data_IF_598317130789
#
_entry.id   IF_598317130789
#
_cell.length_a   1.000
_cell.length_b   1.000
_cell.length_c   1.000
_cell.angle_alpha   90.00
_cell.angle_beta   90.00
_cell.angle_gamma   90.00
#
_symmetry.space_group_name_H-M   'P 1'
#
loop_
_entity.id
_entity.type
_entity.pdbx_description
1 polymer ?
#
# COMPACT_ATOMS: atom_id res chain seq x y z
N UNK A 1 -9.31 -16.98 29.30
CA UNK A 1 -10.49 -16.51 29.30
C UNK A 1 -11.08 -16.89 30.86
N UNK A 2 -10.56 -18.17 31.65
CA UNK A 2 -11.37 -18.27 32.85
C UNK A 2 -11.05 -17.01 33.82
N UNK A 3 -10.02 -16.32 33.96
CA UNK A 3 -9.95 -15.13 34.63
C UNK A 3 -10.38 -13.82 34.13
N UNK A 4 -11.68 -13.80 33.37
CA UNK A 4 -11.95 -12.51 32.92
C UNK A 4 -13.15 -12.62 33.10
N UNK A 5 -13.91 -11.27 33.37
CA UNK A 5 -15.68 -11.51 33.33
C UNK A 5 -16.32 -11.79 31.87
N UNK A 6 -15.71 -10.66 30.94
CA UNK A 6 -16.17 -10.45 29.36
C UNK A 6 -14.89 -10.47 29.14
N UNK A 7 -14.99 -10.90 27.30
CA UNK A 7 -13.89 -10.23 26.31
C UNK A 7 -14.58 -9.82 24.99
N UNK A 8 -13.48 -8.57 24.92
CA UNK A 8 -14.38 -7.71 24.08
C UNK A 8 -13.54 -7.77 22.99
N UNK A 9 -13.81 -7.58 21.58
CA UNK A 9 -13.41 -7.81 20.46
C UNK A 9 -13.18 -6.24 19.47
N UNK A 10 -12.03 -5.18 19.84
CA UNK A 10 -12.11 -4.07 19.00
C UNK A 10 -11.43 -4.33 17.74
N UNK A 11 -12.41 -4.44 16.69
CA UNK A 11 -12.13 -4.35 15.43
C UNK A 11 -12.69 -3.83 14.04
N UNK A 12 -11.56 -3.73 12.86
CA UNK A 12 -12.52 -2.45 11.91
C UNK A 12 -12.75 -3.21 10.60
N UNK A 13 -14.00 -2.61 9.97
CA UNK A 13 -14.33 -2.97 8.94
C UNK A 13 -15.11 -4.54 8.86
N UNK A 14 -14.06 -6.09 8.93
CA UNK A 14 -15.00 -7.35 8.96
C UNK A 14 -15.03 -7.42 10.92
N UNK A 15 -15.86 -8.60 10.88
CA UNK A 15 -15.69 -9.02 12.25
C UNK A 15 -14.84 -10.61 12.36
N UNK A 16 -13.20 -10.26 11.26
CA UNK A 16 -12.76 -11.14 11.58
C UNK A 16 -12.10 -12.43 12.84
N UNK A 17 -12.14 -11.18 13.17
CA UNK A 17 -11.52 -11.24 15.27
C UNK A 17 -12.44 -11.94 15.48
N UNK A 18 -13.51 -11.30 15.65
CA UNK A 18 -14.69 -11.67 16.68
C UNK A 18 -15.02 -13.10 15.68
N UNK A 19 -15.23 -13.97 14.62
CA UNK A 19 -15.40 -15.16 14.32
C UNK A 19 -14.56 -16.14 14.69
N UNK A 20 -13.33 -15.67 14.41
CA UNK A 20 -12.02 -16.53 15.02
C UNK A 20 -12.01 -16.92 16.44
N UNK A 21 -12.08 -16.11 17.45
CA UNK A 21 -12.32 -16.14 18.77
C UNK A 21 -13.73 -17.02 19.12
N UNK A 22 -14.62 -16.29 18.52
CA UNK A 22 -15.65 -17.62 18.31
C UNK A 22 -16.12 -18.90 18.11
N UNK A 23 -15.18 -19.26 17.10
CA UNK A 23 -14.91 -20.50 16.91
C UNK A 23 -13.99 -21.18 17.56
N UNK A 24 -13.26 -20.76 18.16
CA UNK A 24 -12.62 -21.60 19.53
C UNK A 24 -13.46 -21.56 20.53
N UNK A 25 -14.86 -21.95 20.34
CA UNK A 25 -15.61 -21.78 21.57
C UNK A 25 -15.44 -20.81 22.76
N UNK A 26 -15.04 -19.48 22.35
CA UNK A 26 -15.21 -18.58 23.71
C UNK A 26 -15.93 -17.30 23.14
N UNK A 27 -16.77 -17.16 24.37
CA UNK A 27 -17.93 -16.16 24.47
C UNK A 27 -17.19 -14.98 23.94
N UNK A 28 -17.45 -14.08 23.02
CA UNK A 28 -16.82 -12.53 22.81
C UNK A 28 -18.33 -11.66 22.72
N UNK A 29 -18.46 -10.79 23.84
CA UNK A 29 -19.29 -10.04 24.85
C UNK A 29 -19.53 -8.97 23.97
N UNK A 30 -20.80 -8.04 23.73
CA UNK A 30 -21.21 -6.95 22.99
C UNK A 30 -20.94 -5.79 23.74
N UNK A 31 -20.74 -4.92 23.13
CA UNK A 31 -20.86 -3.57 23.13
C UNK A 31 -22.00 -3.21 23.52
N UNK A 32 -21.76 -2.15 25.02
CA UNK A 32 -22.91 -1.61 25.48
C UNK A 32 -23.54 -0.01 24.29
N UNK A 33 -22.35 -0.07 23.82
CA UNK A 33 -23.25 1.01 22.53
C UNK A 33 -22.38 0.21 21.53
N UNK A 34 -22.88 -0.06 19.91
CA UNK A 34 -22.41 -0.38 18.93
C UNK A 34 -21.11 -0.01 18.58
N UNK A 35 -20.09 -0.17 18.02
CA UNK A 35 -18.75 0.49 17.53
C UNK A 35 -18.79 0.22 15.81
N UNK A 36 -18.35 1.81 15.33
CA UNK A 36 -19.01 1.70 13.51
C UNK A 36 -18.65 0.51 12.58
N UNK A 37 -18.99 -0.25 11.95
CA UNK A 37 -18.06 -0.97 10.91
C UNK A 37 -17.84 -0.21 9.84
N UNK A 38 -17.54 0.95 10.21
CA UNK A 38 -16.98 1.46 8.62
C UNK A 38 -15.88 3.04 9.16
N UNK A 39 -15.00 2.92 8.33
CA UNK A 39 -14.25 4.10 9.48
C UNK A 39 -13.38 3.89 10.43
N UNK A 40 -12.39 4.87 10.93
CA UNK A 40 -10.90 4.37 11.81
C UNK A 40 -12.24 4.47 13.11
N UNK A 41 -11.70 3.71 13.81
CA UNK A 41 -11.86 3.41 15.50
C UNK A 41 -10.89 4.14 15.83
N UNK A 42 -11.35 5.47 16.82
CA UNK A 42 -11.20 6.23 17.56
C UNK A 42 -10.74 5.66 18.59
N UNK A 43 -9.85 6.67 19.71
CA UNK A 43 -10.44 6.04 21.01
C UNK A 43 -11.37 7.00 21.79
N UNK A 44 -11.57 7.99 21.22
CA UNK A 44 -13.08 8.13 21.98
C UNK A 44 -14.63 7.23 21.44
N UNK A 45 -14.10 6.82 20.12
CA UNK A 45 -15.58 6.20 19.65
C UNK A 45 -15.31 4.55 20.46
N UNK A 46 -14.40 4.57 20.79
CA UNK A 46 -13.72 3.05 21.46
C UNK A 46 -14.19 2.97 23.20
N UNK A 47 -14.07 4.69 23.74
CA UNK A 47 -14.66 5.10 25.26
C UNK A 47 -16.19 4.98 25.31
N UNK A 48 -16.72 5.59 24.42
CA UNK A 48 -17.64 5.88 24.36
C UNK A 48 -18.82 4.84 24.27
N UNK A 49 -18.60 3.18 23.46
CA UNK A 49 -18.82 2.09 23.20
C UNK A 49 -18.97 1.53 24.56
N UNK A 50 -17.78 1.79 25.45
CA UNK A 50 -17.83 1.68 26.91
C UNK A 50 -18.51 2.34 27.90
N UNK A 51 -19.77 3.32 27.37
CA UNK A 51 -20.43 4.53 28.29
C UNK A 51 -18.89 5.35 28.99
N UNK A 52 -18.03 5.33 28.41
CA UNK A 52 -17.12 6.58 29.32
C UNK A 52 -17.03 7.68 28.42
N UNK A 53 -17.07 8.88 29.24
CA UNK A 53 -17.11 10.44 28.71
C UNK A 53 -16.03 10.57 27.84
N UNK A 54 -16.26 11.31 26.87
CA UNK A 54 -15.08 11.65 25.73
C UNK A 54 -14.34 12.73 26.45
N UNK A 55 -13.27 12.44 26.44
CA UNK A 55 -11.78 13.07 26.80
C UNK A 55 -12.27 14.29 25.94
N UNK A 56 -12.00 15.56 26.45
CA UNK A 56 -11.52 16.99 26.21
C UNK A 56 -10.84 16.96 25.40
N UNK A 57 -11.12 16.98 24.22
CA UNK A 57 -9.98 17.33 23.12
C UNK A 57 -9.98 19.27 23.08
N UNK A 58 -8.99 19.57 23.82
CA UNK A 58 -8.22 20.89 23.32
C UNK A 58 -8.59 20.52 21.31
N UNK A 59 -9.38 21.81 20.73
CA UNK A 59 -9.37 21.34 19.42
C UNK A 59 -8.41 22.37 19.03
N UNK A 60 -7.34 22.30 18.64
CA UNK A 60 -6.19 22.63 18.05
C UNK A 60 -7.11 23.75 16.74
N UNK A 61 -7.23 24.85 16.71
CA UNK A 61 -7.96 25.46 15.65
C UNK A 61 -6.66 26.19 15.16
N UNK A 62 -5.72 25.09 14.69
CA UNK A 62 -4.64 25.99 14.11
C UNK A 62 -5.24 25.27 12.26
N UNK A 63 -4.86 26.44 11.40
CA UNK A 63 -5.49 26.76 9.99
C UNK A 63 -4.34 26.07 9.86
N UNK A 64 -3.77 25.23 9.84
CA UNK A 64 -2.71 24.25 9.24
C UNK A 64 -3.02 23.89 7.39
N UNK A 65 -1.65 24.82 6.88
CA UNK A 65 -2.02 24.32 4.92
C UNK A 65 -1.80 22.61 4.71
N UNK A 66 -2.42 22.15 4.00
CA UNK A 66 -2.68 21.02 3.64
C UNK A 66 -1.01 20.85 3.18
N UNK A 67 -0.96 19.04 3.39
CA UNK A 67 0.86 19.19 3.01
C UNK A 67 0.22 17.50 2.58
N UNK A 68 -0.03 18.13 0.78
CA UNK A 68 -0.07 16.35 0.30
C UNK A 68 1.01 15.73 0.16
N UNK A 69 1.26 14.00 0.04
CA UNK A 69 2.43 13.42 -0.22
C UNK A 69 2.94 13.66 -1.53
N UNK A 70 4.16 14.03 -1.10
CA UNK A 70 5.24 14.18 -2.44
C UNK A 70 6.29 13.78 -2.08
N UNK A 71 7.20 13.14 -3.45
CA UNK A 71 8.49 12.79 -3.38
C UNK A 71 9.18 14.40 -3.08
N UNK A 72 10.39 13.90 -2.21
CA UNK A 72 11.15 14.71 -1.69
C UNK A 72 12.11 15.70 -2.70
N UNK A 73 12.50 16.86 -2.21
CA UNK A 73 13.69 17.54 -3.63
C UNK A 73 14.66 17.00 -3.66
N UNK A 74 15.00 17.21 -4.68
CA UNK A 74 15.92 16.45 -5.62
C UNK A 74 16.18 14.82 -5.49
N UNK A 75 14.93 14.28 -4.84
CA UNK A 75 14.57 12.86 -5.04
C UNK A 75 15.14 11.61 -6.75
N UNK A 76 15.90 11.18 -7.10
CA UNK A 76 16.23 10.45 -8.37
C UNK A 76 14.85 10.14 -9.35
N UNK A 77 14.05 9.26 -8.43
CA UNK A 77 12.96 8.99 -8.99
C UNK A 77 11.95 10.16 -9.87
N UNK A 78 12.45 11.48 -9.48
CA UNK A 78 11.55 12.42 -10.38
C UNK A 78 12.07 12.43 -11.92
N UNK A 79 13.02 11.88 -11.72
CA UNK A 79 13.94 11.98 -13.47
C UNK A 79 13.36 10.83 -14.12
N UNK A 80 13.27 9.50 -13.41
CA UNK A 80 12.55 8.25 -14.56
C UNK A 80 11.23 8.56 -14.66
N UNK A 81 10.86 9.11 -13.48
CA UNK A 81 8.42 9.19 -13.87
C UNK A 81 8.79 10.81 -15.50
N UNK A 82 9.78 11.49 -15.18
CA UNK A 82 10.11 12.38 -16.29
C UNK A 82 10.00 11.56 -17.37
N UNK A 83 11.09 10.71 -17.33
CA UNK A 83 11.17 10.56 -18.97
C UNK A 83 10.45 9.59 -18.97
N UNK A 84 9.75 8.59 -18.14
CA UNK A 84 8.61 7.34 -18.86
C UNK A 84 7.30 8.50 -19.09
N UNK A 85 6.98 9.56 -18.55
CA UNK A 85 6.02 10.30 -19.39
C UNK A 85 5.90 10.86 -20.70
N UNK A 86 7.78 10.78 -20.66
CA UNK A 86 8.19 11.72 -22.11
C UNK A 86 7.56 10.46 -23.18
N UNK A 87 8.76 9.78 -22.82
CA UNK A 87 7.95 8.17 -23.67
C UNK A 87 6.92 7.21 -23.72
N UNK A 88 5.69 8.13 -23.05
CA UNK A 88 4.58 7.93 -23.04
C UNK A 88 4.06 6.48 -22.35
N UNK A 89 5.12 5.83 -22.05
CA UNK A 89 4.75 4.53 -21.42
C UNK A 89 3.26 4.34 -20.93
N UNK A 90 3.52 3.35 -20.97
CA UNK A 90 2.07 2.65 -20.15
C UNK A 90 3.08 2.25 -19.07
N UNK A 91 2.83 2.97 -17.53
CA UNK A 91 3.30 2.48 -16.07
C UNK A 91 2.39 1.92 -15.40
N UNK A 92 2.93 0.31 -14.63
CA UNK A 92 2.62 -0.40 -13.75
C UNK A 92 3.36 0.05 -12.88
N UNK A 93 3.16 0.12 -11.85
CA UNK A 93 3.57 0.90 -10.64
C UNK A 93 3.44 -0.40 -9.46
N UNK A 94 3.83 0.18 -8.50
CA UNK A 94 3.79 -0.65 -6.98
C UNK A 94 4.38 0.17 -6.20
N UNK A 95 4.54 -0.51 -4.97
CA UNK A 95 4.16 0.04 -3.66
C UNK A 95 5.34 0.33 -2.77
N UNK A 96 5.19 2.08 -2.88
CA UNK A 96 6.61 2.88 -2.54
C UNK A 96 6.75 3.92 -2.04
N UNK A 97 7.84 4.76 -2.47
CA UNK A 97 8.27 6.28 -1.98
C UNK A 97 7.42 6.21 -3.71
N UNK A 98 7.99 5.89 -4.55
CA UNK A 98 7.99 5.84 -6.51
C UNK A 98 6.49 5.67 -6.46
N UNK A 99 5.05 5.46 -5.66
CA UNK A 99 3.80 5.03 -5.69
C UNK A 99 3.20 6.73 -5.92
N UNK A 100 4.11 7.74 -5.42
CA UNK A 100 3.85 9.02 -5.52
C UNK A 100 4.10 9.54 -6.58
N UNK A 101 4.82 9.17 -7.90
CA UNK A 101 5.27 9.47 -9.26
C UNK A 101 3.74 9.35 -9.58
N UNK A 102 2.52 8.51 -9.08
CA UNK A 102 1.18 9.12 -9.52
C UNK A 102 0.53 10.40 -9.69
N UNK A 103 1.16 10.75 -7.82
CA UNK A 103 0.39 12.06 -8.13
C UNK A 103 1.22 13.26 -9.14
N UNK A 104 -0.10 14.63 -8.97
CA UNK A 104 0.32 15.62 -9.69
C UNK A 104 1.98 16.07 -8.73
N UNK A 105 2.80 16.92 -9.52
CA UNK A 105 3.21 17.22 -11.22
C UNK A 105 3.50 15.90 -11.76
N UNK A 106 3.38 14.99 -11.77
CA UNK A 106 4.48 13.64 -12.17
C UNK A 106 3.30 13.06 -13.31
N UNK A 107 2.16 12.85 -12.37
CA UNK A 107 0.87 12.22 -12.99
C UNK A 107 1.58 10.75 -14.32
N UNK A 108 2.66 9.85 -13.45
CA UNK A 108 3.50 9.08 -15.10
C UNK A 108 3.39 7.61 -14.35
N UNK A 109 1.90 7.43 -13.79
CA UNK A 109 1.81 5.91 -12.97
C UNK A 109 0.30 5.77 -13.60
N UNK A 110 0.17 4.41 -14.39
CA UNK A 110 -1.55 4.13 -14.90
C UNK A 110 -1.88 3.41 -13.84
N UNK A 111 -1.09 1.99 -13.32
CA UNK A 111 -1.84 0.97 -12.66
C UNK A 111 -0.70 0.86 -11.00
N UNK A 112 -1.49 0.67 -9.68
CA UNK A 112 -0.75 0.53 -8.58
C UNK A 112 -1.76 -0.67 -8.12
N UNK A 113 -1.47 -1.28 -7.63
CA UNK A 113 -2.11 -2.59 -6.65
C UNK A 113 -1.56 -3.10 -5.16
N UNK A 114 -0.53 -3.72 -5.38
CA UNK A 114 -0.12 -4.17 -4.11
C UNK A 114 1.77 -4.27 -4.53
N UNK A 115 2.01 -4.66 -3.19
CA UNK A 115 3.67 -4.69 -3.21
C UNK A 115 4.04 -6.02 -4.26
N UNK A 116 4.50 -5.90 -5.51
CA UNK A 116 5.18 -6.71 -6.21
C UNK A 116 4.57 -7.47 -7.26
N UNK A 117 3.59 -6.66 -7.51
CA UNK A 117 2.48 -7.12 -8.59
C UNK A 117 2.98 -6.03 -9.88
N UNK A 118 3.72 -4.90 -9.90
CA UNK A 118 3.83 -4.43 -11.33
C UNK A 118 4.25 -5.10 -12.07
N UNK A 119 4.94 -5.85 -11.53
CA UNK A 119 6.33 -7.00 -12.82
C UNK A 119 5.13 -8.15 -13.72
N UNK A 120 4.37 -8.29 -12.89
CA UNK A 120 3.20 -9.24 -13.37
C UNK A 120 2.33 -8.52 -14.17
N UNK A 121 2.16 -7.39 -13.91
CA UNK A 121 0.89 -6.36 -14.50
C UNK A 121 1.42 -5.88 -16.09
N UNK A 122 2.78 -5.68 -16.00
CA UNK A 122 3.23 -5.34 -17.09
C UNK A 122 3.00 -6.31 -18.32
N UNK A 123 3.59 -7.90 -17.94
CA UNK A 123 3.47 -9.20 -18.36
C UNK A 123 2.02 -9.23 -18.89
N UNK A 124 1.01 -9.27 -18.49
CA UNK A 124 -0.59 -8.95 -18.62
C UNK A 124 -0.80 -7.71 -19.18
N UNK A 125 -0.29 -6.66 -19.58
CA UNK A 125 -0.65 -5.70 -20.58
C UNK A 125 -0.34 -5.76 -21.75
N UNK A 126 0.86 -6.45 -21.87
CA UNK A 126 1.88 -7.05 -23.13
C UNK A 126 1.14 -8.20 -24.10
N UNK A 127 0.31 -8.96 -23.25
CA UNK A 127 -0.36 -10.53 -23.67
C UNK A 127 -1.94 -9.47 -24.25
N UNK A 128 -2.30 -9.20 -23.53
CA UNK A 128 -3.60 -7.99 -23.58
C UNK A 128 -3.31 -6.94 -24.90
N UNK A 129 -1.98 -6.74 -25.23
CA UNK A 129 -1.82 -6.09 -26.57
C UNK A 129 -1.02 -6.67 -27.48
N UNK A 130 -0.86 -8.31 -27.06
CA UNK A 130 -0.14 -8.76 -28.40
C UNK A 130 -0.82 -8.93 -29.78
N UNK A 131 0.30 -8.58 -30.68
CA UNK A 131 -0.16 -8.49 -31.98
C UNK A 131 -0.95 -6.52 -31.80
N UNK A 132 -0.93 -6.21 -31.23
CA UNK A 132 -1.77 -4.40 -31.36
C UNK A 132 -0.14 -3.76 -31.49
N UNK A 133 -0.60 -2.45 -32.26
CA UNK A 133 0.20 -1.10 -32.13
C UNK A 133 -0.20 -0.74 -30.47
N UNK A 134 1.08 -0.80 -29.42
CA UNK A 134 0.52 -0.04 -28.52
C UNK A 134 2.03 0.90 -27.82
N UNK A 135 1.66 1.51 -26.97
CA UNK A 135 2.84 1.96 -25.97
C UNK A 135 3.48 1.10 -25.47
N UNK A 136 4.78 1.39 -24.95
CA UNK A 136 5.85 0.23 -24.38
C UNK A 136 5.07 0.86 -22.91
N UNK A 137 5.27 -0.45 -22.71
CA UNK A 137 4.76 -0.84 -21.30
C UNK A 137 5.63 -1.39 -20.41
N UNK A 138 6.13 -0.05 -19.12
CA UNK A 138 7.06 -0.09 -18.21
C UNK A 138 7.31 -0.83 -16.74
N UNK A 139 7.18 -1.84 -16.54
CA UNK A 139 7.20 -2.15 -14.75
C UNK A 139 7.99 -1.21 -13.62
N UNK A 140 7.81 -0.38 -13.24
CA UNK A 140 8.47 0.48 -12.09
C UNK A 140 8.46 -0.14 -10.53
N UNK A 141 9.36 -0.62 -10.08
CA UNK A 141 9.36 -1.12 -8.87
C UNK A 141 11.14 -1.13 -7.93
N UNK A 142 10.55 -0.44 -6.74
CA UNK A 142 11.70 -0.40 -5.93
C UNK A 142 12.46 -1.72 -5.49
N UNK A 143 13.67 -1.21 -5.09
CA UNK A 143 14.84 -2.40 -4.80
C UNK A 143 14.26 -3.55 -3.72
N UNK A 144 13.64 -3.28 -2.57
CA UNK A 144 13.39 -3.98 -1.21
C UNK A 144 12.10 -4.88 -2.21
N UNK A 145 11.12 -4.00 -2.41
CA UNK A 145 10.18 -4.85 -2.96
C UNK A 145 10.41 -5.98 -4.06
N UNK A 146 11.18 -5.20 -5.05
CA UNK A 146 11.99 -6.62 -5.90
C UNK A 146 12.28 -7.74 -5.41
N UNK A 147 13.25 -7.78 -4.30
CA UNK A 147 14.02 -8.63 -3.37
C UNK A 147 13.14 -9.21 -3.03
N UNK A 148 11.61 -9.22 -1.87
CA UNK A 148 11.44 -9.89 -1.38
C UNK A 148 9.51 -10.33 -2.65
N UNK A 149 9.33 -9.71 -3.28
CA UNK A 149 8.34 -10.03 -4.11
C UNK A 149 8.23 -10.08 -5.64
N UNK A 150 8.90 -9.01 -5.87
CA UNK A 150 9.09 -8.87 -7.35
C UNK A 150 9.99 -9.91 -8.43
N UNK A 151 10.97 -10.86 -7.83
CA UNK A 151 11.56 -11.53 -8.21
C UNK A 151 10.69 -13.10 -8.63
N UNK A 152 9.72 -13.53 -8.15
CA UNK A 152 9.30 -14.20 -8.53
C UNK A 152 7.94 -14.07 -9.79
N UNK A 153 7.43 -12.82 -9.91
CA UNK A 153 6.98 -12.55 -10.89
C UNK A 153 8.31 -12.47 -12.28
N UNK A 154 9.10 -11.79 -11.78
CA UNK A 154 10.26 -11.50 -12.97
C UNK A 154 10.32 -13.29 -13.65
N UNK A 155 10.67 -14.13 -13.11
CA UNK A 155 11.47 -15.40 -13.20
C UNK A 155 9.51 -16.13 -14.26
N UNK A 156 8.60 -15.77 -13.30
CA UNK A 156 6.86 -16.16 -13.82
C UNK A 156 7.59 -15.33 -15.41
N UNK A 157 7.67 -14.08 -15.72
CA UNK A 157 7.49 -13.12 -17.07
C UNK A 157 8.73 -13.90 -18.03
N UNK A 158 9.69 -14.03 -17.25
CA UNK A 158 10.94 -14.97 -17.97
C UNK A 158 10.26 -15.94 -18.64
N UNK A 159 9.64 -17.50 -18.14
CA UNK A 159 9.71 -18.23 -18.32
C UNK A 159 8.22 -18.01 -19.15
N UNK A 160 7.37 -17.10 -19.16
CA UNK A 160 6.53 -17.26 -20.34
C UNK A 160 6.94 -16.26 -21.66
N UNK A 161 8.30 -16.26 -21.60
CA UNK A 161 9.19 -15.67 -22.62
C UNK A 161 7.76 -14.16 -22.95
N UNK A 162 8.01 -12.85 -21.29
CA UNK A 162 7.60 -11.64 -22.02
C UNK A 162 8.44 -11.52 -22.03
N UNK A 163 8.52 -10.16 -22.70
CA UNK A 163 9.83 -9.00 -23.41
C UNK A 163 9.58 -7.72 -22.69
N UNK A 164 8.96 -7.56 -21.97
CA UNK A 164 8.48 -6.47 -21.22
C UNK A 164 9.63 -5.82 -20.33
N UNK A 165 9.65 -4.53 -19.88
CA UNK A 165 10.46 -3.25 -19.26
C UNK A 165 10.25 -3.50 -18.40
N UNK A 166 11.00 -3.78 -17.47
CA UNK A 166 11.34 -4.04 -15.69
C UNK A 166 12.24 -2.86 -15.16
N UNK A 167 12.01 -1.59 -14.77
CA UNK A 167 12.63 -0.58 -14.28
C UNK A 167 12.90 -0.92 -12.48
N UNK A 168 14.07 -1.22 -12.34
CA UNK A 168 13.93 -1.17 -10.67
C UNK A 168 14.82 -0.36 -10.29
N UNK A 169 13.79 0.91 -9.28
CA UNK A 169 14.34 1.68 -8.48
C UNK A 169 15.49 1.63 -7.22
N UNK A 170 16.25 1.80 -7.46
CA UNK A 170 17.42 1.27 -6.52
C UNK A 170 17.87 2.89 -5.60
N UNK A 171 17.11 2.24 -4.91
CA UNK A 171 17.67 3.65 -3.62
C UNK A 171 18.60 3.15 -2.39
N UNK A 172 18.81 1.73 -2.38
CA UNK A 172 19.49 1.46 -1.35
C UNK A 172 18.81 1.28 -0.01
N UNK A 173 17.68 1.59 -0.18
CA UNK A 173 17.03 1.40 1.33
C UNK A 173 15.42 1.39 1.48
N UNK A 174 14.07 0.63 2.22
CA UNK A 174 13.14 0.29 2.33
C UNK A 174 12.58 2.19 3.08
N UNK A 175 12.75 3.26 2.23
CA UNK A 175 12.89 4.53 2.80
C UNK A 175 11.47 4.84 3.68
N UNK A 176 10.40 4.45 2.41
CA UNK A 176 9.16 4.88 3.19
C UNK A 176 8.75 4.89 4.74
N UNK A 177 9.25 3.73 5.20
CA UNK A 177 8.71 3.23 6.21
C UNK A 177 9.76 3.57 7.53
N UNK A 178 11.06 4.17 7.20
CA UNK A 178 11.92 4.37 8.18
C UNK A 178 13.58 4.41 7.53
N UNK A 179 13.81 4.20 6.39
CA UNK A 179 15.36 3.67 5.58
C UNK A 179 15.49 2.66 6.27
N UNK A 180 14.84 1.60 6.72
CA UNK A 180 15.43 0.21 7.05
C UNK A 180 16.51 -0.23 5.93
N UNK A 181 17.02 -1.63 6.24
CA UNK A 181 17.72 -1.99 5.27
C UNK A 181 16.95 -2.78 4.56
N UNK A 182 17.60 -3.64 3.55
CA UNK A 182 16.66 -4.62 2.87
C UNK A 182 17.84 -5.82 2.07
N UNK A 183 17.37 -6.85 1.38
CA UNK A 183 18.16 -8.25 1.73
C UNK A 183 19.05 -7.81 0.07
N UNK A 184 19.58 -6.66 -0.42
CA UNK A 184 20.25 -5.99 -1.01
C UNK A 184 21.48 -5.39 -0.63
N UNK A 185 21.30 -4.63 0.41
CA UNK A 185 22.04 -4.00 1.15
C UNK A 185 22.57 -4.34 2.52
N UNK A 186 22.66 -5.52 2.79
CA UNK A 186 22.48 -6.75 4.00
C UNK A 186 22.01 -6.26 5.47
#
# INVERSE_FOLDING_TARGET
AESVKALYVVEEASCYLTDAVSALGIDVASFPEPLPRDGELSVGLIRAAFGFPEPAHAAAQADVPGRPPALCPGCPHRLVFKELSRCKAIVTGDIGCYTLGALPPLSAMDTCVDMGASVSMAHGFELAFAGREHRPVVAVIGDSTFAHSGLSSLISTVYNKGAGTVCILDNRTTAMTGRQGNPFNG
#
